data_IF_416485369574
#
_entry.id   IF_416485369574
#
_cell.length_a   1.000
_cell.length_b   1.000
_cell.length_c   1.000
_cell.angle_alpha   90.00
_cell.angle_beta   90.00
_cell.angle_gamma   90.00
#
_symmetry.space_group_name_H-M   'P 1'
#
loop_
_entity.id
_entity.type
_entity.pdbx_description
1 polymer ?
#
# COMPACT_ATOMS: atom_id res chain seq x y z
N UNK A 1 -0.95 -9.02 -24.33
CA UNK A 1 -1.03 -9.98 -23.46
C UNK A 1 -2.23 -9.33 -22.05
N UNK A 2 -2.49 -9.68 -21.40
CA UNK A 2 -3.84 -9.47 -20.50
C UNK A 2 -3.40 -8.23 -19.33
N UNK A 3 -2.01 -7.91 -19.18
CA UNK A 3 -1.66 -7.36 -18.36
C UNK A 3 -1.77 -5.68 -19.50
N UNK A 4 -1.23 -5.99 -20.40
CA UNK A 4 -1.38 -4.89 -21.64
C UNK A 4 -2.64 -4.38 -21.58
N UNK A 5 -3.84 -4.84 -21.71
CA UNK A 5 -5.04 -4.83 -21.94
C UNK A 5 -5.21 -4.16 -20.33
N UNK A 6 -4.92 -4.51 -19.53
CA UNK A 6 -5.72 -3.52 -18.30
C UNK A 6 -4.88 -2.28 -18.01
N UNK A 7 -3.47 -2.30 -18.34
CA UNK A 7 -2.73 -0.69 -18.06
C UNK A 7 -3.47 0.17 -19.15
N UNK A 8 -4.01 -0.55 -20.58
CA UNK A 8 -4.43 0.16 -21.72
C UNK A 8 -6.01 1.24 -21.09
N UNK A 9 -6.75 0.01 -20.56
CA UNK A 9 -7.68 0.73 -19.44
C UNK A 9 -7.69 0.97 -18.39
N UNK A 10 -6.83 1.20 -17.53
CA UNK A 10 -6.83 1.73 -16.39
C UNK A 10 -6.03 3.20 -16.79
N UNK A 11 -5.57 3.30 -17.88
CA UNK A 11 -4.40 4.72 -18.18
C UNK A 11 -5.83 6.00 -18.43
N UNK A 12 -6.88 5.27 -19.01
CA UNK A 12 -8.11 5.82 -19.19
C UNK A 12 -9.16 6.34 -18.02
N UNK A 13 -8.89 5.49 -16.75
CA UNK A 13 -9.78 5.67 -15.55
C UNK A 13 -9.15 7.08 -15.06
N UNK A 14 -9.79 7.48 -14.37
CA UNK A 14 -9.58 8.67 -13.19
C UNK A 14 -8.95 7.98 -11.96
N UNK A 15 -9.60 6.99 -11.59
CA UNK A 15 -9.59 6.31 -10.48
C UNK A 15 -9.45 5.03 -10.62
N UNK A 16 -8.35 4.34 -10.06
CA UNK A 16 -8.19 2.68 -10.07
C UNK A 16 -8.27 2.15 -8.49
N UNK A 17 -9.29 1.25 -8.29
CA UNK A 17 -9.43 0.65 -7.44
C UNK A 17 -8.34 -1.07 -7.14
N UNK A 18 -8.17 -1.42 -6.03
CA UNK A 18 -7.32 -2.83 -5.76
C UNK A 18 -6.76 -2.51 -4.61
N UNK A 19 -7.32 -4.32 -4.05
CA UNK A 19 -6.61 -4.75 -3.01
C UNK A 19 -5.56 -4.45 -2.43
N UNK A 20 -4.74 -4.77 -1.11
CA UNK A 20 -3.10 -4.14 -1.17
C UNK A 20 -2.56 -5.98 -1.95
N UNK A 21 -3.25 -6.84 -1.92
CA UNK A 21 -2.72 -7.80 -2.31
C UNK A 21 -3.02 -8.09 -4.06
N UNK A 22 -3.87 -7.40 -4.43
CA UNK A 22 -4.19 -7.04 -5.86
C UNK A 22 -2.52 -6.12 -6.47
N UNK A 23 -2.32 -4.91 -5.50
CA UNK A 23 -1.63 -4.01 -5.28
C UNK A 23 -0.09 -4.88 -5.75
N UNK A 24 0.46 -5.85 -4.48
CA UNK A 24 1.53 -6.51 -4.91
C UNK A 24 1.47 -7.24 -6.05
N UNK A 25 0.63 -8.12 -6.02
CA UNK A 25 0.67 -9.24 -7.44
C UNK A 25 0.56 -8.22 -8.97
N UNK A 26 0.15 -7.21 -9.05
CA UNK A 26 0.01 -6.54 -10.37
C UNK A 26 1.41 -5.05 -10.53
N UNK A 27 2.11 -5.39 -9.47
CA UNK A 27 3.49 -4.25 -9.25
C UNK A 27 4.01 -4.20 -10.54
N UNK A 28 4.11 -4.89 -11.66
CA UNK A 28 4.40 -4.31 -13.02
C UNK A 28 3.94 -3.28 -13.71
N UNK A 29 2.16 -3.80 -13.22
CA UNK A 29 1.43 -2.52 -14.02
C UNK A 29 1.20 -1.31 -13.39
N UNK A 30 1.46 -0.90 -11.87
CA UNK A 30 1.43 0.03 -11.43
C UNK A 30 2.67 0.82 -11.44
N UNK A 31 4.02 0.05 -11.74
CA UNK A 31 4.82 0.52 -11.72
C UNK A 31 5.05 1.22 -13.22
N UNK A 32 4.32 1.06 -14.11
CA UNK A 32 3.92 1.42 -15.33
C UNK A 32 2.79 2.45 -15.52
N UNK A 33 1.58 2.76 -14.84
CA UNK A 33 0.60 3.37 -14.42
C UNK A 33 1.28 4.68 -13.62
N UNK A 34 2.31 4.36 -12.95
CA UNK A 34 3.08 5.29 -11.98
C UNK A 34 1.92 6.71 -11.61
N UNK A 35 1.14 6.23 -11.01
CA UNK A 35 -0.12 6.86 -10.04
C UNK A 35 0.97 8.33 -9.75
N UNK A 36 0.21 9.55 -9.69
CA UNK A 36 1.16 10.76 -8.80
C UNK A 36 -0.18 10.91 -7.22
N UNK A 37 -0.77 10.46 -6.76
CA UNK A 37 -1.59 9.97 -5.23
C UNK A 37 -2.09 8.74 -5.36
N UNK A 38 -1.74 8.54 -4.45
CA UNK A 38 -2.24 6.82 -3.95
C UNK A 38 -2.83 7.14 -3.04
N UNK A 39 -4.16 6.55 -2.14
CA UNK A 39 -4.82 6.58 -1.47
C UNK A 39 -5.00 5.04 -0.63
N UNK A 40 -4.71 5.08 0.71
CA UNK A 40 -4.86 3.77 0.90
C UNK A 40 -5.81 4.07 2.48
N UNK A 41 -6.89 3.04 2.39
CA UNK A 41 -7.34 2.88 3.42
C UNK A 41 -6.99 1.52 4.50
N UNK A 42 -7.56 1.69 5.97
CA UNK A 42 -7.42 0.71 6.38
C UNK A 42 -5.80 0.76 6.61
N UNK A 43 -5.37 1.74 6.74
CA UNK A 43 -3.68 1.54 6.67
C UNK A 43 -3.22 1.68 8.20
N UNK A 44 -3.66 1.31 9.39
CA UNK A 44 -3.16 0.69 10.62
C UNK A 44 -3.09 -0.95 10.52
N UNK A 45 -3.43 -1.57 9.53
CA UNK A 45 -3.69 -2.90 9.59
C UNK A 45 -3.41 -2.98 7.92
N UNK A 46 -2.66 -2.67 7.35
CA UNK A 46 -1.82 -2.83 6.42
C UNK A 46 -0.08 -3.29 6.83
N UNK A 47 0.26 -4.24 5.98
CA UNK A 47 1.67 -4.65 6.13
C UNK A 47 2.52 -3.39 5.75
N UNK A 48 3.54 -2.78 5.83
CA UNK A 48 4.42 -1.41 4.92
C UNK A 48 4.85 -2.16 3.62
N UNK A 49 4.88 -2.96 3.56
CA UNK A 49 5.63 -3.97 2.54
C UNK A 49 4.87 -3.82 1.64
N UNK A 50 3.31 -3.64 1.41
CA UNK A 50 2.21 -3.45 0.29
C UNK A 50 1.86 -2.28 0.47
N UNK A 51 2.18 -1.41 1.28
CA UNK A 51 2.27 -0.26 1.23
C UNK A 51 3.17 0.54 0.03
N UNK A 52 4.38 0.12 0.49
CA UNK A 52 5.72 0.18 -0.53
C UNK A 52 5.61 0.12 -1.80
N UNK A 53 5.06 -1.61 -1.98
CA UNK A 53 4.97 -1.83 -3.03
C UNK A 53 4.08 -1.03 -4.10
N UNK A 54 3.04 -0.56 -3.24
CA UNK A 54 1.99 0.20 -4.59
C UNK A 54 2.19 2.14 -4.49
N UNK A 55 4.00 1.68 -4.02
CA UNK A 55 4.14 2.99 -4.64
C UNK A 55 5.01 3.86 -5.60
N UNK A 56 5.22 4.47 -6.46
CA UNK A 56 6.35 4.43 -7.40
C UNK A 56 7.16 5.71 -7.25
N UNK A 57 7.91 6.11 -8.12
CA UNK A 57 8.78 6.98 -7.62
C UNK A 57 7.96 8.27 -8.34
N UNK A 58 7.12 8.20 -8.83
CA UNK A 58 5.97 9.22 -9.95
C UNK A 58 5.05 9.83 -8.30
N UNK A 59 4.89 8.92 -7.45
CA UNK A 59 3.89 9.25 -6.35
C UNK A 59 4.45 10.41 -5.91
N UNK A 60 3.51 11.78 -6.14
CA UNK A 60 3.76 13.17 -5.07
C UNK A 60 2.86 13.03 -3.76
N UNK A 61 1.40 12.72 -3.59
CA UNK A 61 0.72 12.36 -2.53
C UNK A 61 0.43 11.23 -1.91
N UNK A 62 0.97 10.42 -0.92
CA UNK A 62 0.75 9.03 -0.36
C UNK A 62 -0.33 9.98 0.73
N UNK A 63 -1.41 9.27 0.65
CA UNK A 63 -2.30 9.60 1.63
C UNK A 63 -3.31 8.47 2.66
N UNK A 64 -2.94 8.16 3.42
CA UNK A 64 -2.94 7.00 4.40
C UNK A 64 -4.23 7.34 5.54
N UNK A 65 -5.84 6.71 5.20
CA UNK A 65 -6.66 6.62 6.45
C UNK A 65 -6.42 5.29 6.99
N UNK A 66 -6.65 5.55 8.52
CA UNK A 66 -7.13 4.48 8.97
C UNK A 66 -6.59 4.67 10.53
N UNK A 67 -7.31 3.65 11.52
CA UNK A 67 -7.27 4.28 12.86
C UNK A 67 -6.33 3.60 13.91
N UNK A 68 -5.52 3.72 14.13
CA UNK A 68 -4.51 3.25 14.89
C UNK A 68 -4.69 3.04 16.21
N UNK A 69 -5.83 3.12 16.94
CA UNK A 69 -6.69 2.70 18.09
C UNK A 69 -7.31 1.48 18.01
N UNK A 70 -7.71 1.06 16.81
CA UNK A 70 -8.01 -0.49 16.35
C UNK A 70 -7.09 -1.17 15.66
N UNK A 71 -7.56 -2.79 15.38
CA UNK A 71 -6.87 -3.40 15.11
C UNK A 71 -5.35 -3.09 14.41
N UNK A 72 -4.20 -4.40 14.85
CA UNK A 72 -2.79 -3.94 14.10
C UNK A 72 -3.05 -5.13 13.05
N UNK A 73 -2.14 -5.48 12.01
CA UNK A 73 -1.79 -6.32 10.64
C UNK A 73 -0.99 -7.44 11.78
N UNK A 74 -2.26 -8.54 11.40
CA UNK A 74 -1.60 -9.63 11.93
C UNK A 74 -0.75 -10.12 11.00
N UNK A 75 0.94 -10.61 10.96
CA UNK A 75 2.23 -10.92 10.38
C UNK A 75 0.96 -12.74 10.70
N UNK A 76 1.17 -13.39 9.62
CA UNK A 76 1.21 -14.72 9.50
C UNK A 76 2.03 -15.90 10.55
N UNK A 77 3.33 -15.03 10.88
CA UNK A 77 4.23 -15.75 11.06
C UNK A 77 4.71 -15.13 12.73
N UNK A 78 4.81 -15.61 13.68
CA UNK A 78 4.89 -14.79 15.16
C UNK A 78 6.45 -14.47 15.27
N UNK A 79 7.35 -15.12 15.35
CA UNK A 79 8.36 -14.86 14.70
C UNK A 79 9.22 -13.82 14.02
N UNK A 80 8.15 -13.75 13.12
CA UNK A 80 8.24 -12.43 12.19
C UNK A 80 7.91 -11.45 12.67
N UNK A 81 6.88 -11.48 13.11
CA UNK A 81 6.01 -10.63 13.45
C UNK A 81 7.00 -9.59 15.11
N UNK A 82 7.74 -10.61 15.82
CA UNK A 82 8.07 -10.58 16.98
C UNK A 82 9.42 -9.74 17.23
N UNK A 83 10.51 -10.33 16.04
CA UNK A 83 11.92 -10.67 15.98
C UNK A 83 12.15 -9.41 14.86
N UNK A 84 11.12 -8.72 13.75
CA UNK A 84 11.69 -8.23 12.96
C UNK A 84 10.38 -7.08 13.15
N UNK A 85 9.30 -6.71 13.88
CA UNK A 85 8.77 -5.75 14.01
C UNK A 85 8.02 -5.33 12.45
N UNK A 86 7.27 -6.59 11.86
CA UNK A 86 6.50 -7.14 10.86
C UNK A 86 4.88 -6.61 11.46
N UNK A 87 4.80 -6.03 12.36
CA UNK A 87 3.20 -5.93 12.69
C UNK A 87 3.47 -4.08 12.81
N UNK A 88 4.52 -3.70 12.92
CA UNK A 88 4.45 -2.23 12.67
C UNK A 88 4.27 -1.62 11.25
N UNK A 89 3.00 -1.24 11.18
CA UNK A 89 2.27 -0.68 9.86
C UNK A 89 3.16 0.74 9.60
N UNK A 90 3.19 0.97 7.75
CA UNK A 90 3.86 2.08 7.89
C UNK A 90 3.26 3.07 8.83
N UNK A 91 1.60 3.32 8.63
CA UNK A 91 1.12 4.51 9.45
C UNK A 91 1.12 4.58 10.75
N UNK A 92 1.00 3.67 11.45
CA UNK A 92 1.83 3.55 13.07
C UNK A 92 3.09 4.00 13.19
N UNK A 93 4.21 3.46 12.21
CA UNK A 93 5.29 4.42 12.17
C UNK A 93 5.62 5.59 12.08
N UNK A 94 4.96 6.38 10.97
CA UNK A 94 4.47 7.55 11.12
C UNK A 94 4.30 8.94 12.25
N UNK A 95 3.12 7.77 12.46
CA UNK A 95 2.77 8.19 13.98
C UNK A 95 3.62 8.26 15.17
N UNK A 96 4.35 7.33 15.24
CA UNK A 96 5.51 6.84 16.06
C UNK A 96 6.52 8.57 16.14
N UNK A 97 7.29 8.33 14.71
CA UNK A 97 8.06 9.88 14.53
C UNK A 97 7.91 10.88 14.45
N UNK A 98 5.83 10.93 14.77
CA UNK A 98 5.71 12.66 14.95
C UNK A 98 4.81 13.18 14.03
N UNK A 99 4.84 12.39 12.88
CA UNK A 99 4.31 12.57 11.21
C UNK A 99 2.62 12.57 11.52
N UNK A 100 1.96 13.73 11.38
CA UNK A 100 0.70 13.62 11.66
C UNK A 100 0.17 14.71 10.50
#
# INVERSE_FOLDING_TARGET
>A
SKEQEYLFIMRKASVVGMTTTGAATYNSILKLLAPSIVIIEEAAEILESHVITSMTSKCKHLIMIGDHQQLKPSATVYELAKKYNLETSLFERMVKNGIQ
#
